data_IF_445629664639
#
_entry.id   IF_445629664639
#
_cell.length_a   1.000
_cell.length_b   1.000
_cell.length_c   1.000
_cell.angle_alpha   90.00
_cell.angle_beta   90.00
_cell.angle_gamma   90.00
#
_symmetry.space_group_name_H-M   'P 1'
#
loop_
_entity.id
_entity.type
_entity.pdbx_description
1 polymer ?
#
# COMPACT_ATOMS: atom_id res chain seq x y z
N UNK A 1 39.86 19.94 27.90
CA UNK A 1 39.08 20.04 26.45
C UNK A 1 38.40 19.50 26.48
N UNK A 2 37.18 19.56 25.08
CA UNK A 2 36.08 18.64 25.40
C UNK A 2 36.31 17.44 24.02
N UNK A 3 36.50 16.23 24.28
CA UNK A 3 36.78 15.10 23.31
C UNK A 3 35.83 15.50 21.88
N UNK A 4 36.18 15.62 20.95
CA UNK A 4 35.23 15.34 19.54
C UNK A 4 34.75 13.76 19.92
N UNK A 5 33.20 13.75 20.15
CA UNK A 5 32.70 12.53 19.98
C UNK A 5 32.40 11.99 18.56
N UNK A 6 33.39 11.33 18.10
CA UNK A 6 33.36 10.25 16.79
C UNK A 6 31.77 9.56 16.61
N UNK A 7 31.03 10.14 15.60
CA UNK A 7 29.73 9.93 15.27
C UNK A 7 29.66 8.44 14.80
N UNK A 8 30.37 7.70 15.21
CA UNK A 8 30.57 6.27 14.71
C UNK A 8 30.30 5.15 15.97
N UNK A 9 30.11 5.29 17.02
CA UNK A 9 29.46 4.26 18.37
C UNK A 9 28.40 4.01 17.91
N UNK A 10 27.66 4.63 17.30
CA UNK A 10 26.16 4.11 16.84
C UNK A 10 25.49 3.32 16.21
N UNK A 11 26.63 3.18 14.61
CA UNK A 11 26.50 1.95 14.18
C UNK A 11 26.99 0.92 14.44
N UNK A 12 26.18 0.05 13.81
CA UNK A 12 26.81 -1.55 13.95
C UNK A 12 27.71 -2.11 13.00
N UNK A 13 28.91 -2.59 13.43
CA UNK A 13 29.94 -3.25 12.69
C UNK A 13 29.84 -3.76 11.16
N UNK A 14 28.00 -4.47 10.92
CA UNK A 14 28.19 -5.26 9.58
C UNK A 14 27.02 -4.03 8.77
N UNK A 15 27.03 -2.88 8.80
CA UNK A 15 26.15 -1.77 8.27
C UNK A 15 27.55 -1.05 7.34
N UNK A 16 27.28 -1.36 6.10
CA UNK A 16 28.27 -0.80 5.18
C UNK A 16 27.45 -0.10 4.13
N UNK A 17 26.96 1.35 4.15
CA UNK A 17 26.20 2.71 3.80
C UNK A 17 26.94 3.45 2.79
N UNK A 18 28.28 2.89 2.32
CA UNK A 18 29.12 3.41 1.84
C UNK A 18 28.67 3.70 0.29
N UNK A 19 28.10 2.14 -0.07
CA UNK A 19 27.02 2.67 -1.55
C UNK A 19 25.71 3.04 -1.57
N UNK A 20 25.68 3.37 -0.40
CA UNK A 20 24.10 4.35 0.27
C UNK A 20 24.15 5.01 -1.30
N UNK A 21 22.90 5.41 -1.78
CA UNK A 21 22.44 6.59 -3.31
C UNK A 21 20.95 7.30 -2.55
N UNK A 22 21.20 8.52 -2.03
CA UNK A 22 20.16 9.23 -1.65
C UNK A 22 18.85 9.71 -2.22
N UNK A 23 17.91 9.35 -1.95
CA UNK A 23 16.65 9.46 -2.97
C UNK A 23 16.35 8.14 -3.47
N UNK A 24 17.56 7.00 -3.97
CA UNK A 24 16.95 6.09 -4.64
C UNK A 24 15.59 5.33 -5.15
N UNK A 25 15.03 5.75 -4.46
CA UNK A 25 13.37 5.52 -4.52
C UNK A 25 12.60 6.52 -4.14
N UNK A 26 13.12 7.61 -3.96
CA UNK A 26 12.27 9.04 -3.64
C UNK A 26 11.00 9.00 -5.01
N UNK A 27 11.95 9.23 -6.01
CA UNK A 27 10.70 9.30 -7.15
C UNK A 27 9.85 8.21 -7.53
N UNK A 28 10.18 6.93 -7.29
CA UNK A 28 9.02 5.60 -7.17
C UNK A 28 8.37 5.79 -6.04
N UNK A 29 8.63 6.26 -4.58
CA UNK A 29 7.63 6.54 -4.04
C UNK A 29 6.31 8.44 -4.05
N UNK A 30 7.25 8.83 -4.36
CA UNK A 30 6.20 10.60 -5.05
C UNK A 30 5.46 9.65 -6.45
N UNK A 31 5.15 8.68 -6.91
CA UNK A 31 4.64 8.55 -7.75
C UNK A 31 3.43 7.96 -7.40
N UNK A 32 3.05 7.64 -6.26
CA UNK A 32 2.43 6.92 -6.05
C UNK A 32 3.07 5.24 -5.14
N UNK A 33 2.58 4.60 -3.97
CA UNK A 33 3.38 3.29 -3.76
C UNK A 33 1.58 2.76 -3.89
N UNK A 34 1.81 1.53 -4.18
CA UNK A 34 0.38 0.30 -4.29
C UNK A 34 0.28 -0.08 -3.33
N UNK A 35 0.68 1.12 -2.13
CA UNK A 35 -0.29 0.42 -0.66
C UNK A 35 -1.32 1.54 -0.45
N UNK A 36 -2.20 0.93 -0.18
CA UNK A 36 -4.04 1.78 0.00
C UNK A 36 -3.84 1.79 1.86
N UNK A 37 -3.81 2.47 2.61
CA UNK A 37 -4.12 2.98 3.91
C UNK A 37 -5.73 2.72 4.20
N UNK A 38 -6.18 1.73 4.72
CA UNK A 38 -7.51 1.96 5.08
C UNK A 38 -7.73 2.52 6.68
N UNK A 39 -9.23 3.03 6.67
CA UNK A 39 -9.39 3.94 7.78
C UNK A 39 -9.33 2.96 9.06
N UNK A 40 -9.75 3.30 10.22
CA UNK A 40 -8.90 2.59 11.61
C UNK A 40 -10.65 1.23 11.49
N UNK A 41 -11.72 2.31 11.68
CA UNK A 41 -12.92 1.42 11.64
C UNK A 41 -13.01 0.84 10.39
N UNK A 42 -12.63 0.78 9.17
CA UNK A 42 -12.40 -0.04 8.19
C UNK A 42 -11.59 -1.61 8.72
N UNK A 43 -10.03 -0.76 8.64
CA UNK A 43 -9.36 -1.70 9.25
C UNK A 43 -9.66 -2.74 10.68
N UNK A 44 -10.38 -2.24 11.31
CA UNK A 44 -10.74 -3.29 12.62
C UNK A 44 -12.30 -4.33 12.03
N UNK A 45 -12.36 -4.39 10.89
CA UNK A 45 -13.70 -5.30 10.45
C UNK A 45 -12.68 -6.60 9.44
N UNK A 46 -11.48 -6.00 9.22
CA UNK A 46 -10.96 -7.13 8.36
C UNK A 46 -9.87 -7.59 9.08
N UNK A 47 -9.46 -8.87 9.25
CA UNK A 47 -8.27 -9.66 9.38
C UNK A 47 -6.96 -9.04 8.84
N UNK A 48 -7.21 -9.75 7.73
CA UNK A 48 -5.75 -9.11 7.16
C UNK A 48 -6.20 -8.97 5.51
N UNK A 49 -5.29 -8.68 4.69
CA UNK A 49 -5.44 -8.29 2.64
C UNK A 49 -6.39 -8.76 2.15
N UNK A 50 -6.43 -10.54 2.35
CA UNK A 50 -6.87 -11.59 1.50
C UNK A 50 -8.63 -11.43 2.02
N UNK A 51 -8.86 -11.02 2.76
CA UNK A 51 -10.44 -10.82 3.29
C UNK A 51 -10.85 -9.75 2.77
N UNK A 52 -9.58 -8.52 2.79
CA UNK A 52 -10.30 -7.39 2.14
C UNK A 52 -10.22 -7.07 0.90
N UNK A 53 -9.70 -8.33 0.15
CA UNK A 53 -9.14 -8.02 -1.47
C UNK A 53 -10.68 -8.86 -1.94
N UNK A 54 -11.10 -9.74 -1.19
CA UNK A 54 -12.18 -10.86 -1.26
C UNK A 54 -13.73 -10.19 -1.34
N UNK A 55 -13.44 -8.88 -0.45
CA UNK A 55 -15.01 -8.61 -0.15
C UNK A 55 -15.32 -7.29 -1.48
N UNK A 56 -14.14 -6.59 -1.81
CA UNK A 56 -14.03 -5.59 -2.55
C UNK A 56 -14.09 -6.69 -4.13
N UNK A 57 -13.66 -7.58 -4.64
CA UNK A 57 -14.04 -8.27 -5.42
C UNK A 57 -15.20 -8.64 -5.89
N UNK A 58 -15.68 -9.24 -4.64
CA UNK A 58 -17.35 -9.34 -4.36
C UNK A 58 -18.53 -7.99 -4.49
N UNK A 59 -18.12 -6.90 -4.51
CA UNK A 59 -18.75 -5.99 -4.73
C UNK A 59 -18.30 -5.40 -6.07
N UNK A 60 -17.62 -5.67 -6.92
CA UNK A 60 -17.11 -5.58 -8.07
C UNK A 60 -18.18 -6.35 -9.18
N UNK A 61 -18.27 -7.33 -8.46
CA UNK A 61 -19.12 -8.43 -9.80
C UNK A 61 -20.74 -8.27 -9.02
N UNK A 62 -21.16 -7.74 -8.09
CA UNK A 62 -22.49 -7.12 -7.84
C UNK A 62 -22.64 -6.01 -8.74
N UNK A 63 -21.58 -5.07 -8.34
CA UNK A 63 -21.69 -3.69 -9.56
C UNK A 63 -22.24 -4.03 -10.87
N UNK A 64 -21.58 -5.12 -11.63
CA UNK A 64 -21.66 -5.42 -13.30
C UNK A 64 -22.99 -5.85 -12.99
N UNK A 65 -23.03 -6.75 -12.14
CA UNK A 65 -24.47 -7.27 -12.50
C UNK A 65 -25.79 -6.37 -12.67
N UNK A 66 -25.40 -5.09 -11.22
CA UNK A 66 -26.66 -4.10 -11.39
C UNK A 66 -26.33 -2.84 -13.13
N UNK A 67 -24.97 -3.21 -13.02
CA UNK A 67 -24.66 -2.38 -14.55
C UNK A 67 -24.92 -3.31 -16.13
N UNK A 68 -25.78 -4.22 -15.58
CA UNK A 68 -26.14 -5.21 -16.99
C UNK A 68 -27.58 -4.68 -17.12
N UNK A 69 -27.96 -3.84 -18.47
CA UNK A 69 -29.04 -3.69 -18.75
C UNK A 69 -29.93 -5.01 -18.90
N UNK A 70 -31.23 -4.90 -18.18
CA UNK A 70 -32.03 -5.78 -18.02
C UNK A 70 -32.41 -5.71 -19.70
N UNK A 71 -32.20 -7.34 -20.04
CA UNK A 71 -32.31 -7.41 -21.83
C UNK A 71 -33.94 -6.47 -21.88
N UNK A 72 -33.87 -5.61 -23.00
CA UNK A 72 -34.75 -5.41 -23.99
C UNK A 72 -35.77 -6.24 -24.26
N UNK A 73 -37.15 -6.73 -23.28
CA UNK A 73 -38.07 -7.27 -23.79
C UNK A 73 -38.19 -6.95 -25.46
N UNK A 74 -38.36 -7.46 -26.33
CA UNK A 74 -38.71 -7.71 -27.74
C UNK A 74 -40.39 -7.44 -27.48
N UNK A 75 -40.97 -6.56 -26.96
CA UNK A 75 -42.72 -6.54 -27.14
C UNK A 75 -42.75 -6.31 -28.80
N UNK A 76 -44.03 -7.66 -28.79
CA UNK A 76 -44.56 -7.35 -30.40
C UNK A 76 -43.70 -7.36 -31.50
#
# INVERSE_FOLDING_TARGET
>A
MPTKKNKSEDMRPEYDFSKGVRGKYAKRYAKGTNVVLLDRDVAKRFKDSEAVNKALRGLLEAAKAIDKPAGKKKTA
#
